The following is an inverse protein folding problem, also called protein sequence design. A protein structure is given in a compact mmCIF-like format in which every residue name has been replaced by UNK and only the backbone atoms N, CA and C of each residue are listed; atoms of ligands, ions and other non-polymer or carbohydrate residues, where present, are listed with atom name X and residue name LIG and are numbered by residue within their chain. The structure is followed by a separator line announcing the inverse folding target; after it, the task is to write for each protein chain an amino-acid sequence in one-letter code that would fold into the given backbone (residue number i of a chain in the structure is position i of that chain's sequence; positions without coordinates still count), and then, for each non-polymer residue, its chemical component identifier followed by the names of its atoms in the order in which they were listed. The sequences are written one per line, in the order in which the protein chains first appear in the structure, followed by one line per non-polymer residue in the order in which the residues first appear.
data_IF_899460192501
#
_entry.id   IF_899460192501
#
_cell.length_a   1.000
_cell.length_b   1.000
_cell.length_c   1.000
_cell.angle_alpha   90.00
_cell.angle_beta   90.00
_cell.angle_gamma   90.00
#
_symmetry.space_group_name_H-M   'P 1'
#
loop_
_entity.id
_entity.type
_entity.pdbx_description
1 polymer ?
#
# COMPACT_ATOMS: atom_id res chain seq x y z
N UNK A 1 -2.41 -3.69 5.83
CA UNK A 1 -0.98 -4.61 5.29
C UNK A 1 -1.22 -5.95 5.10
N UNK A 2 -1.12 -6.31 3.91
CA UNK A 2 -1.22 -7.77 3.90
C UNK A 2 -0.18 -8.65 4.54
N UNK A 3 -0.85 -9.88 4.97
CA UNK A 3 -0.14 -10.68 5.51
C UNK A 3 -0.09 -11.95 4.43
N UNK A 4 -1.19 -12.17 4.11
CA UNK A 4 -1.01 -13.91 3.56
C UNK A 4 -2.81 -13.31 2.36
N UNK A 5 -2.58 -14.05 1.18
CA UNK A 5 -3.31 -13.88 -0.22
C UNK A 5 -3.32 -12.26 -1.11
N UNK A 6 -4.16 -12.32 -1.96
CA UNK A 6 -4.06 -11.31 -2.44
C UNK A 6 -5.01 -10.35 -2.76
N UNK A 7 -5.23 -8.83 -2.97
CA UNK A 7 -6.06 -8.33 -3.22
C UNK A 7 -6.03 -7.13 -4.32
N UNK A 8 -7.43 -6.87 -5.33
CA UNK A 8 -7.22 -6.25 -6.43
C UNK A 8 -7.56 -4.52 -5.80
N UNK A 9 -6.75 -3.35 -6.49
CA UNK A 9 -6.98 -2.28 -6.55
C UNK A 9 -7.89 -2.03 -7.59
N UNK A 10 -9.40 -1.10 -7.32
CA UNK A 10 -10.21 -0.95 -8.21
C UNK A 10 -10.42 0.46 -8.54
N UNK A 11 -10.37 1.33 -9.28
CA UNK A 11 -10.40 2.46 -9.65
C UNK A 11 -11.48 2.49 -11.02
N UNK A 12 -12.59 3.18 -11.27
CA UNK A 12 -13.99 3.25 -11.95
C UNK A 12 -14.21 2.07 -12.44
N UNK A 13 -14.39 0.99 -11.18
CA UNK A 13 -14.78 -0.30 -12.08
C UNK A 13 -13.16 -1.11 -12.79
N UNK A 14 -12.30 -0.62 -13.05
CA UNK A 14 -11.02 -1.13 -13.65
C UNK A 14 -10.15 -1.87 -12.99
N UNK A 15 -9.52 -2.66 -12.67
CA UNK A 15 -8.47 -3.13 -12.09
C UNK A 15 -7.17 -2.57 -12.23
N UNK A 16 -6.85 -2.09 -11.45
CA UNK A 16 -5.22 -0.83 -11.78
C UNK A 16 -4.01 -1.54 -11.44
N UNK A 17 -4.18 -2.34 -9.88
CA UNK A 17 -3.28 -2.74 -9.62
C UNK A 17 -3.11 -4.29 -8.84
N UNK A 18 -2.78 -5.06 -8.13
CA UNK A 18 -2.80 -6.25 -7.48
C UNK A 18 -1.48 -5.83 -6.43
N UNK A 19 -2.06 -6.20 -5.18
CA UNK A 19 -1.67 -6.02 -3.54
C UNK A 19 -1.25 -7.66 -3.12
N UNK A 20 -0.28 -7.63 -2.54
CA UNK A 20 0.39 -9.11 -2.06
C UNK A 20 0.80 -8.90 -0.76
N UNK A 21 1.38 -9.98 -0.23
CA UNK A 21 1.92 -9.72 0.77
C UNK A 21 2.69 -9.04 1.15
N UNK A 22 2.96 -7.76 2.23
CA UNK A 22 3.43 -6.93 2.59
C UNK A 22 3.56 -6.13 1.97
N UNK A 23 2.29 -5.68 1.05
CA UNK A 23 1.83 -4.62 0.60
C UNK A 23 0.86 -3.84 1.60
N UNK A 24 1.13 -2.24 1.72
CA UNK A 24 0.27 -1.95 2.32
C UNK A 24 -1.33 -1.37 1.78
N UNK A 25 -2.17 -0.70 2.49
CA UNK A 25 -3.21 -0.72 1.73
C UNK A 25 -3.64 0.59 2.37
N UNK A 26 -4.39 1.59 1.68
CA UNK A 26 -4.51 3.15 2.22
C UNK A 26 -3.64 3.88 2.56
N UNK A 27 -1.99 3.57 2.53
CA UNK A 27 -1.14 4.26 2.86
C UNK A 27 -0.90 5.57 2.27
N UNK A 28 -1.96 6.34 0.86
CA UNK A 28 -1.78 7.46 0.59
C UNK A 28 -3.29 8.15 1.40
N UNK A 29 -4.03 7.99 1.13
CA UNK A 29 -4.85 8.60 2.35
C UNK A 29 -4.27 8.70 3.77
N UNK A 30 -3.83 7.34 4.54
CA UNK A 30 -3.13 8.10 5.81
C UNK A 30 -2.04 9.18 5.56
N UNK A 31 -0.99 9.13 4.99
CA UNK A 31 -0.28 10.09 4.45
C UNK A 31 -0.37 11.25 4.26
N UNK A 32 -1.62 11.64 2.94
CA UNK A 32 -2.02 12.57 2.59
C UNK A 32 -2.90 13.44 3.30
N UNK A 33 -3.97 12.94 4.04
CA UNK A 33 -5.21 12.81 4.90
C UNK A 33 -6.04 13.23 3.71
N UNK A 34 -6.20 12.92 2.67
CA UNK A 34 -7.07 12.79 1.34
C UNK A 34 -7.71 11.19 1.53
N UNK A 35 -9.01 11.63 0.56
CA UNK A 35 -10.20 10.31 0.90
C UNK A 35 -9.11 9.02 0.33
N UNK A 36 -9.42 8.32 0.38
CA UNK A 36 -9.56 7.05 -0.38
C UNK A 36 -9.60 6.86 -1.97
N UNK A 37 -8.54 6.93 -2.73
CA UNK A 37 -8.32 7.27 -4.45
C UNK A 37 -9.29 6.24 -5.03
N UNK A 38 -9.10 5.22 -4.10
CA UNK A 38 -9.44 3.79 -5.52
C UNK A 38 -10.19 3.02 -4.07
N UNK A 39 -10.91 1.67 -4.54
CA UNK A 39 -11.40 0.38 -3.52
C UNK A 39 -10.48 -0.35 -3.92
N UNK A 40 -10.21 -0.88 -2.66
CA UNK A 40 -9.47 -2.51 -2.54
C UNK A 40 -10.45 -3.78 -2.31
N UNK A 41 -10.24 -4.53 -3.48
CA UNK A 41 -11.11 -5.87 -2.73
C UNK A 41 -10.47 -6.98 -2.90
N UNK A 42 -10.92 -8.29 -1.41
CA UNK A 42 -9.71 -9.07 -1.46
C UNK A 42 -10.33 -10.11 -3.17
N UNK A 43 -9.09 -10.60 -3.47
CA UNK A 43 -9.05 -11.76 -4.70
C UNK A 43 -9.76 -13.19 -3.62
N UNK A 44 -10.73 -13.66 -3.19
CA UNK A 44 -10.61 -14.66 -2.21
C UNK A 44 -9.98 -14.37 -0.81
N UNK A 45 -9.56 -15.37 -0.30
CA UNK A 45 -9.18 -15.25 0.98
C UNK A 45 -7.97 -14.58 1.64
N UNK A 46 -8.27 -13.18 2.11
CA UNK A 46 -7.17 -12.75 2.43
C UNK A 46 -6.84 -12.06 3.71
N UNK A 47 -5.67 -12.56 4.04
CA UNK A 47 -5.31 -11.81 5.81
C UNK A 47 -4.33 -10.62 6.07
N UNK A 48 -4.63 -10.31 6.79
CA UNK A 48 -4.37 -8.61 7.18
C UNK A 48 -4.12 -8.20 8.91
N UNK A 49 -3.55 -7.60 8.77
CA UNK A 49 -3.51 -6.24 9.76
C UNK A 49 -3.91 -5.15 9.66
N UNK A 50 -4.35 -4.26 10.26
CA UNK A 50 -5.26 -3.19 10.61
C UNK A 50 -4.24 -2.52 11.58
N UNK A 51 -4.54 -0.89 11.54
CA UNK A 51 -3.96 -0.21 12.20
C UNK A 51 -5.32 1.03 12.14
N UNK A 52 -5.44 1.55 13.12
CA UNK A 52 -6.66 2.75 13.86
C UNK A 52 -5.28 3.82 13.26
N UNK A 53 -5.77 5.16 12.63
CA UNK A 53 -5.27 6.39 12.37
C UNK A 53 -4.91 7.10 13.53
N UNK A 54 -5.49 7.22 14.20
CA UNK A 54 -4.85 7.49 15.44
C UNK A 54 -4.00 7.08 16.31
N UNK A 55 -4.04 5.57 16.38
CA UNK A 55 -2.84 4.89 17.25
C UNK A 55 -1.93 4.66 16.51
N UNK A 56 -1.65 5.31 14.97
CA UNK A 56 -0.36 5.34 14.40
C UNK A 56 0.08 6.44 14.20
N UNK A 57 -0.77 7.55 14.43
CA UNK A 57 -0.59 9.08 14.70
C UNK A 57 0.49 9.48 16.04
N UNK A 58 -0.22 8.20 17.33
CA UNK A 58 0.62 8.56 18.41
C UNK A 58 2.06 8.12 18.22
N UNK A 59 2.24 6.61 17.47
CA UNK A 59 3.22 6.30 17.76
C UNK A 59 4.40 7.19 17.52
N UNK A 60 4.49 8.54 16.48
CA UNK A 60 5.05 9.43 16.42
C UNK A 60 5.59 9.83 17.26
N UNK A 61 4.51 10.58 17.87
CA UNK A 61 4.99 11.14 19.87
C UNK A 61 5.51 9.96 20.57
N UNK A 62 5.21 8.71 20.65
CA UNK A 62 5.72 7.89 21.99
C UNK A 62 6.82 7.27 21.21
N UNK A 63 6.94 7.15 19.96
CA UNK A 63 8.47 6.39 19.80
C UNK A 63 9.01 6.75 18.40
N UNK A 64 9.48 8.47 18.37
CA UNK A 64 10.05 8.40 17.14
C UNK A 64 10.93 7.77 16.22
N UNK A 65 11.68 6.83 17.05
CA UNK A 65 12.79 6.25 16.05
C UNK A 65 12.08 4.80 15.33
N UNK A 66 11.18 4.27 16.00
CA UNK A 66 9.72 3.44 14.93
C UNK A 66 8.71 4.33 13.81
N UNK A 67 8.74 5.17 14.25
CA UNK A 67 7.63 5.93 13.36
C UNK A 67 8.87 6.49 11.99
N UNK A 68 10.05 6.40 12.30
CA UNK A 68 10.68 7.29 11.25
C UNK A 68 10.82 5.71 10.17
N UNK A 69 10.86 4.58 10.96
CA UNK A 69 11.22 3.40 9.80
C UNK A 69 9.85 2.82 9.40
N UNK A 70 8.78 2.90 10.05
CA UNK A 70 7.84 2.77 9.31
C UNK A 70 6.65 3.91 8.42
N UNK A 71 7.09 4.97 8.32
CA UNK A 71 7.42 5.84 7.62
C UNK A 71 8.18 5.83 6.48
N UNK A 72 8.83 5.16 6.76
CA UNK A 72 10.22 5.05 5.41
C UNK A 72 9.78 3.74 4.41
N UNK A 73 9.05 2.69 5.38
CA UNK A 73 8.61 1.93 4.49
C UNK A 73 6.96 1.70 3.75
N UNK A 74 6.06 2.50 4.52
CA UNK A 74 4.97 3.24 3.52
C UNK A 74 5.16 3.89 2.66
N UNK A 75 6.81 4.96 2.54
CA UNK A 75 6.89 5.63 1.22
C UNK A 75 7.35 4.62 0.36
N UNK A 76 8.34 3.90 0.62
CA UNK A 76 8.85 2.78 -0.43
C UNK A 76 7.65 1.96 -1.11
N UNK A 77 6.74 1.83 -0.08
CA UNK A 77 5.46 1.00 -0.67
C UNK A 77 4.70 1.84 -1.54
N UNK A 78 4.52 2.70 -1.04
CA UNK A 78 3.57 4.10 -2.52
C UNK A 78 4.90 4.08 -3.64
N UNK A 79 5.81 4.51 -3.59
CA UNK A 79 6.88 4.40 -4.67
C UNK A 79 6.93 3.51 -5.55
N UNK A 80 6.54 2.12 -5.26
CA UNK A 80 6.59 0.93 -5.58
C UNK A 80 4.97 0.77 -6.25
N UNK A 81 4.55 1.40 -5.92
CA UNK A 81 2.88 1.34 -6.48
C UNK A 81 2.38 2.53 -7.55
N UNK A 82 3.67 3.63 -7.33
CA UNK A 82 3.19 4.83 -8.50
C UNK A 82 4.44 4.84 -9.83
N UNK A 83 5.49 3.78 -9.12
CA UNK A 83 6.53 3.71 -10.30
C UNK A 83 5.72 3.46 -11.92
N UNK A 84 5.50 3.70 -12.87
CA UNK A 84 4.74 3.29 -14.59
C UNK A 84 5.73 1.65 -14.63
N UNK A 85 4.89 0.83 -14.67
CA UNK A 85 5.10 -0.59 -15.24
C UNK A 85 5.40 -0.17 -16.65
N UNK A 86 6.44 0.80 -17.05
CA UNK A 86 7.14 1.16 -18.00
C UNK A 86 8.24 0.07 -17.96
N UNK A 87 8.96 -0.73 -17.58
CA UNK A 87 10.32 -1.04 -17.51
C UNK A 87 10.57 -2.78 -17.21
N UNK A 88 9.43 -3.78 -17.89
CA UNK A 88 9.30 -4.99 -17.31
C UNK A 88 9.10 -6.06 -18.72
N UNK A 89 8.09 -4.83 -19.71
CA UNK A 89 8.07 -5.22 -21.00
C UNK A 89 9.78 -5.25 -22.13
N UNK A 90 10.48 -4.39 -21.83
CA UNK A 90 10.83 -3.76 -23.11
C UNK A 90 12.89 -4.63 -22.72
N UNK A 91 12.72 -6.03 -22.21
CA UNK A 91 14.25 -6.98 -22.40
C UNK A 91 13.93 -8.15 -22.37
N UNK A 92 12.65 -8.33 -23.45
CA UNK A 92 12.59 -9.68 -24.65
C UNK A 92 12.60 -9.28 -25.91
N UNK A 93 13.85 -8.75 -26.52
CA UNK A 93 13.87 -8.76 -27.50
C UNK A 93 15.31 -8.38 -27.38
N UNK A 94 16.42 -9.46 -27.38
CA UNK A 94 17.71 -9.47 -28.55
C UNK A 94 17.77 -11.48 -28.33
#
# INVERSE_FOLDING_TARGET
MVLDGVACVEFDGKKIALLDRGSFIAEISFLTGEPASADVRADGNLFYISWGNERLKRVQKENRGFWMKLQSCLNKDLIDKIKPKSKKEAQVEE
#
